data_IF_875439399018
#
_entry.id   IF_875439399018
#
_cell.length_a   1.000
_cell.length_b   1.000
_cell.length_c   1.000
_cell.angle_alpha   90.00
_cell.angle_beta   90.00
_cell.angle_gamma   90.00
#
_symmetry.space_group_name_H-M   'P 1'
#
loop_
_entity.id
_entity.type
_entity.pdbx_description
1 polymer ?
#
# COMPACT_ATOMS: atom_id res chain seq x y z
N UNK A 1 19.06 -19.35 52.49
CA UNK A 1 20.20 -18.96 51.67
C UNK A 1 19.18 -18.27 50.24
N UNK A 2 18.76 -16.65 50.43
CA UNK A 2 18.45 -16.01 49.77
C UNK A 2 19.40 -15.80 48.36
N UNK A 3 19.23 -16.09 47.68
CA UNK A 3 19.45 -15.52 46.14
C UNK A 3 19.57 -14.14 45.98
N UNK A 4 20.77 -13.56 45.13
CA UNK A 4 20.94 -12.26 44.88
C UNK A 4 20.19 -12.03 44.05
N UNK A 5 19.47 -10.47 44.35
CA UNK A 5 18.75 -9.89 43.14
C UNK A 5 19.88 -10.05 41.51
N UNK A 6 19.43 -10.47 40.60
CA UNK A 6 19.57 -10.47 39.75
C UNK A 6 19.90 -8.91 39.15
N UNK A 7 21.31 -8.54 39.26
CA UNK A 7 21.00 -7.22 38.62
C UNK A 7 20.42 -6.78 37.18
N UNK A 8 19.75 -5.84 37.08
CA UNK A 8 19.12 -5.78 35.63
C UNK A 8 20.36 -5.69 34.79
N UNK A 9 20.58 -5.92 33.54
CA UNK A 9 20.68 -5.90 32.55
C UNK A 9 20.68 -4.94 31.66
N UNK A 10 21.64 -3.47 32.10
CA UNK A 10 21.63 -2.04 31.48
C UNK A 10 21.40 -2.35 29.99
N UNK A 11 20.34 -2.20 29.35
CA UNK A 11 20.61 -1.91 27.55
C UNK A 11 21.67 -1.07 27.75
N UNK A 12 21.90 -0.98 26.12
CA UNK A 12 23.03 -0.15 25.61
C UNK A 12 22.46 1.60 26.00
N UNK A 13 23.33 2.44 26.52
CA UNK A 13 22.63 3.87 26.53
C UNK A 13 22.14 4.53 25.71
N UNK A 14 21.00 5.23 26.46
CA UNK A 14 20.22 5.95 25.76
C UNK A 14 18.54 5.02 25.93
N UNK A 15 18.71 3.60 26.07
CA UNK A 15 17.53 2.83 25.97
C UNK A 15 17.37 2.63 27.37
N UNK A 16 15.84 1.76 27.84
CA UNK A 16 15.36 1.93 29.14
C UNK A 16 13.97 0.88 28.16
N UNK A 17 13.75 0.22 29.17
CA UNK A 17 12.42 -1.16 29.60
C UNK A 17 11.82 -0.40 30.46
N UNK A 18 10.29 0.07 29.94
CA UNK A 18 9.25 0.12 31.00
C UNK A 18 8.54 -1.08 30.96
N UNK A 19 8.94 -1.97 32.07
CA UNK A 19 8.16 -3.21 32.65
C UNK A 19 6.83 -2.94 33.30
N UNK A 20 6.28 -3.31 32.73
CA UNK A 20 4.69 -2.88 32.94
C UNK A 20 4.44 -3.36 34.64
N UNK A 21 5.09 -2.94 35.61
CA UNK A 21 5.09 -3.17 37.07
C UNK A 21 5.57 -1.79 37.64
N UNK A 22 5.78 -0.69 37.16
CA UNK A 22 6.87 0.11 37.28
C UNK A 22 5.94 1.27 37.97
N UNK A 23 4.41 1.22 38.94
CA UNK A 23 3.85 2.32 39.08
C UNK A 23 5.06 3.50 40.10
N UNK A 24 5.66 4.31 39.67
CA UNK A 24 6.03 5.28 40.72
C UNK A 24 7.43 5.74 40.31
N UNK A 25 8.23 6.26 38.62
CA UNK A 25 9.10 7.27 38.31
C UNK A 25 8.43 8.25 37.12
N UNK A 26 7.70 8.86 37.24
CA UNK A 26 7.19 9.92 36.30
C UNK A 26 8.27 11.11 36.43
N UNK A 27 9.05 10.54 35.67
CA UNK A 27 9.92 12.10 35.13
C UNK A 27 9.74 11.90 33.49
N UNK A 28 9.97 10.76 32.69
CA UNK A 28 9.64 10.13 31.59
C UNK A 28 9.04 10.66 30.04
N UNK A 29 9.55 11.48 29.25
CA UNK A 29 8.13 11.91 28.23
C UNK A 29 7.52 10.31 27.81
N UNK A 30 5.99 10.68 27.52
CA UNK A 30 5.53 9.45 27.12
C UNK A 30 5.62 9.61 25.15
N UNK A 31 6.42 8.23 25.29
CA UNK A 31 7.18 8.07 23.94
C UNK A 31 6.38 8.19 22.69
N UNK A 32 7.46 9.16 21.53
CA UNK A 32 6.28 9.08 20.00
C UNK A 32 6.66 7.85 19.46
N UNK A 33 5.41 7.54 18.03
CA UNK A 33 5.74 5.77 18.23
C UNK A 33 6.48 6.43 16.71
N UNK A 34 7.23 5.65 16.29
CA UNK A 34 8.20 5.16 14.84
C UNK A 34 7.69 4.47 14.14
N UNK A 35 7.53 4.78 12.96
CA UNK A 35 7.69 4.05 11.46
C UNK A 35 8.65 3.47 10.86
N UNK A 36 9.07 2.09 11.36
CA UNK A 36 10.79 1.93 10.85
C UNK A 36 10.74 1.24 9.69
N UNK A 37 9.35 0.78 8.90
CA UNK A 37 9.61 0.02 8.06
C UNK A 37 10.57 0.26 6.40
N UNK A 38 10.75 1.70 6.58
CA UNK A 38 11.61 2.26 5.22
C UNK A 38 12.25 3.51 5.59
N UNK A 39 13.20 3.51 4.83
CA UNK A 39 14.12 5.18 5.20
C UNK A 39 13.00 6.04 4.03
N UNK A 40 12.74 7.21 4.61
CA UNK A 40 12.23 7.97 4.26
C UNK A 40 12.86 9.13 3.49
N UNK A 41 14.21 8.82 2.79
CA UNK A 41 15.23 9.41 1.74
C UNK A 41 15.64 8.64 0.68
N UNK A 42 15.61 7.35 1.16
CA UNK A 42 15.81 6.34 0.01
C UNK A 42 14.83 5.18 -0.66
N UNK A 43 13.79 5.46 0.11
CA UNK A 43 12.45 4.45 0.04
C UNK A 43 13.11 2.88 0.33
N UNK A 44 14.16 2.58 1.05
CA UNK A 44 14.55 0.76 0.86
C UNK A 44 14.16 0.73 2.35
N UNK A 45 14.07 -0.54 2.48
CA UNK A 45 13.67 -1.00 3.94
C UNK A 45 14.90 -0.65 4.58
N UNK A 46 14.60 -0.60 6.34
CA UNK A 46 15.85 -0.65 7.38
C UNK A 46 15.72 -1.63 7.99
N UNK A 47 17.32 -2.37 7.92
CA UNK A 47 17.58 -3.27 8.65
C UNK A 47 17.49 -3.12 10.21
N UNK A 48 16.52 -3.38 10.78
CA UNK A 48 16.30 -3.18 12.28
C UNK A 48 17.30 -4.23 13.13
N UNK A 49 18.22 -3.94 14.20
CA UNK A 49 19.33 -3.79 15.20
C UNK A 49 20.55 -4.01 14.08
N UNK A 50 20.59 -3.53 12.69
CA UNK A 50 21.71 -3.54 12.13
C UNK A 50 22.19 -2.20 11.50
N UNK A 51 20.84 -1.55 11.20
CA UNK A 51 21.43 -0.34 10.56
C UNK A 51 21.08 1.21 11.64
N UNK A 52 21.68 2.16 11.06
CA UNK A 52 21.42 3.07 12.28
C UNK A 52 20.22 3.72 11.50
N UNK A 53 19.98 4.60 12.44
CA UNK A 53 18.80 5.43 12.32
C UNK A 53 18.72 6.68 13.12
N UNK A 54 18.26 8.01 12.05
CA UNK A 54 17.42 8.98 12.68
C UNK A 54 15.76 9.31 12.92
N UNK A 55 15.70 9.26 13.54
CA UNK A 55 13.69 9.81 13.28
C UNK A 55 13.58 11.50 13.22
N UNK A 56 12.54 11.44 12.41
CA UNK A 56 12.37 13.21 11.79
C UNK A 56 10.97 13.07 12.63
N UNK A 57 10.71 13.79 13.55
CA UNK A 57 9.73 13.78 15.03
C UNK A 57 8.03 14.69 14.27
N UNK A 58 7.21 14.40 15.01
CA UNK A 58 5.90 15.42 14.37
C UNK A 58 6.00 17.04 14.66
N UNK A 59 6.82 17.07 15.75
CA UNK A 59 7.21 18.32 16.16
C UNK A 59 8.43 19.39 15.44
N UNK A 60 8.60 18.57 14.14
CA UNK A 60 10.32 18.84 13.35
C UNK A 60 11.54 18.71 13.40
N UNK A 61 11.48 18.00 14.90
CA UNK A 61 13.14 17.70 15.96
C UNK A 61 13.76 16.45 14.40
N UNK A 62 14.57 16.72 14.68
CA UNK A 62 15.78 15.40 13.98
C UNK A 62 16.37 14.50 15.42
N UNK A 63 16.26 13.20 15.67
CA UNK A 63 17.02 13.24 16.50
C UNK A 63 18.43 12.66 16.00
N UNK A 64 19.70 12.33 17.29
CA UNK A 64 20.97 11.53 17.02
C UNK A 64 20.38 10.51 16.52
N UNK A 65 22.01 9.68 16.34
CA UNK A 65 21.73 8.24 14.95
C UNK A 65 21.17 7.26 16.20
N UNK A 66 20.93 6.03 15.87
CA UNK A 66 20.42 5.49 17.30
C UNK A 66 20.16 3.72 16.46
N UNK A 67 20.31 2.57 17.09
CA UNK A 67 20.08 1.39 16.55
C UNK A 67 18.23 1.24 17.07
N UNK A 68 17.69 0.85 15.97
CA UNK A 68 16.15 -0.05 16.81
C UNK A 68 16.17 -1.14 17.25
N UNK A 69 16.07 -1.29 18.19
CA UNK A 69 16.10 -2.42 19.17
C UNK A 69 14.73 -3.48 18.85
N UNK A 70 14.53 -4.44 18.97
CA UNK A 70 13.07 -5.26 18.86
C UNK A 70 13.49 -6.33 19.84
N UNK A 71 12.76 -6.98 21.04
CA UNK A 71 12.52 -7.70 21.84
C UNK A 71 11.44 -8.30 22.08
N UNK A 72 11.64 -10.00 22.02
CA UNK A 72 10.09 -10.40 21.80
C UNK A 72 9.52 -10.24 23.06
N UNK A 73 9.54 -9.74 24.08
CA UNK A 73 9.18 -9.52 25.31
C UNK A 73 8.51 -8.17 25.79
N UNK A 74 9.40 -7.12 25.43
CA UNK A 74 9.03 -5.71 25.40
C UNK A 74 9.67 -4.82 24.18
N UNK A 75 8.99 -3.64 23.95
CA UNK A 75 9.49 -2.40 22.52
C UNK A 75 10.22 -1.57 23.49
N UNK A 76 11.72 -1.80 23.31
CA UNK A 76 12.64 -0.80 24.15
C UNK A 76 12.52 0.64 23.32
N UNK A 77 12.44 1.16 24.37
CA UNK A 77 12.55 3.07 24.56
C UNK A 77 13.57 3.51 24.05
N UNK A 78 14.34 4.33 23.03
CA UNK A 78 15.19 4.82 22.66
C UNK A 78 14.82 6.51 23.44
N UNK A 79 15.59 6.68 24.66
CA UNK A 79 15.87 8.56 25.02
C UNK A 79 16.50 9.50 23.95
N UNK A 80 16.26 9.87 23.39
CA UNK A 80 17.11 10.99 22.98
C UNK A 80 17.14 12.11 24.01
N UNK A 81 18.55 12.72 24.14
CA UNK A 81 19.24 13.78 25.31
C UNK A 81 19.27 15.42 24.56
N UNK A 82 19.52 15.16 23.54
CA UNK A 82 19.38 16.48 22.69
C UNK A 82 18.13 17.36 22.60
N UNK A 83 17.14 16.13 22.06
CA UNK A 83 15.89 16.94 21.93
C UNK A 83 15.00 16.42 23.14
N UNK A 84 15.50 16.14 24.14
CA UNK A 84 14.65 15.52 25.34
C UNK A 84 13.10 14.47 24.80
N UNK A 85 13.31 13.55 24.07
CA UNK A 85 12.38 13.27 23.38
C UNK A 85 12.49 11.54 23.46
N UNK A 86 11.35 10.77 23.93
CA UNK A 86 11.46 9.43 24.16
C UNK A 86 10.77 8.70 22.49
N UNK A 87 11.39 7.55 21.94
CA UNK A 87 10.73 6.88 20.54
C UNK A 87 10.94 5.50 20.90
N UNK A 88 9.47 5.01 20.76
CA UNK A 88 9.51 3.79 20.55
C UNK A 88 8.99 3.04 18.87
N UNK A 89 8.82 1.31 18.77
CA UNK A 89 8.25 1.16 17.65
C UNK A 89 6.72 1.10 17.72
N UNK A 90 6.44 1.45 16.67
CA UNK A 90 4.60 1.34 16.05
C UNK A 90 4.77 -0.41 16.45
N UNK A 91 3.76 -0.51 17.42
CA UNK A 91 3.16 -1.80 17.50
C UNK A 91 1.68 -1.75 16.52
N UNK A 92 1.50 -1.69 15.50
CA UNK A 92 0.46 -1.44 14.50
C UNK A 92 -0.64 -3.16 14.67
N UNK A 93 -1.37 -3.15 14.88
CA UNK A 93 -2.22 -1.87 14.33
C UNK A 93 -3.19 -1.51 15.71
N UNK A 94 -2.85 -1.69 17.06
CA UNK A 94 -3.39 -1.39 18.04
C UNK A 94 -2.74 -0.04 18.23
N UNK A 95 -2.19 0.78 17.48
CA UNK A 95 -1.41 1.85 18.31
C UNK A 95 -2.16 3.13 17.68
N UNK A 96 -2.60 3.95 19.04
CA UNK A 96 -3.67 5.19 18.39
C UNK A 96 -3.13 5.90 18.12
N UNK A 97 -0.87 6.22 18.29
CA UNK A 97 -0.10 7.25 17.35
C UNK A 97 -0.94 8.78 18.13
N UNK A 98 -1.40 8.91 19.80
CA UNK A 98 -1.52 10.18 20.43
C UNK A 98 -0.78 11.39 19.90
N UNK A 99 0.48 11.25 19.89
CA UNK A 99 1.51 11.96 19.64
C UNK A 99 1.91 12.31 18.47
N UNK A 100 1.33 12.03 17.53
CA UNK A 100 2.28 11.50 15.91
C UNK A 100 2.48 10.21 15.66
N UNK A 101 3.31 10.55 14.71
CA UNK A 101 3.90 9.16 13.78
C UNK A 101 5.30 9.99 13.36
N UNK A 102 6.37 9.49 14.38
CA UNK A 102 7.69 9.93 13.88
C UNK A 102 8.17 8.63 12.83
N UNK A 103 8.77 9.40 11.51
CA UNK A 103 9.24 8.39 10.52
C UNK A 103 10.63 8.17 10.43
N UNK A 104 11.30 7.44 9.78
CA UNK A 104 12.62 7.21 10.00
C UNK A 104 13.73 7.20 8.34
N UNK A 105 14.59 7.74 8.86
CA UNK A 105 15.96 7.66 7.88
C UNK A 105 17.19 6.66 8.19
N UNK A 106 17.96 6.26 7.43
CA UNK A 106 19.03 5.24 7.65
C UNK A 106 20.15 6.90 7.72
N UNK A 107 21.10 6.77 8.75
CA UNK A 107 21.60 7.65 9.70
C UNK A 107 22.58 8.15 8.25
N UNK A 108 23.28 7.60 7.75
CA UNK A 108 24.00 7.77 6.29
C UNK A 108 23.24 8.45 4.93
N UNK A 109 21.77 8.32 4.41
CA UNK A 109 21.13 8.94 3.59
C UNK A 109 20.56 10.05 4.30
N UNK A 110 20.55 10.41 5.64
CA UNK A 110 20.20 11.43 6.40
C UNK A 110 21.63 12.57 6.41
N UNK A 111 22.74 11.93 6.39
CA UNK A 111 23.96 12.46 6.38
C UNK A 111 24.28 12.94 4.84
N UNK A 112 24.04 11.92 3.67
CA UNK A 112 23.62 12.28 2.48
C UNK A 112 22.73 13.41 1.99
N UNK A 113 21.64 13.37 2.24
CA UNK A 113 20.75 14.63 2.08
C UNK A 113 21.20 15.81 2.48
N UNK A 114 21.98 15.68 3.51
CA UNK A 114 22.04 16.97 4.08
C UNK A 114 23.33 17.71 3.55
N UNK A 115 24.35 16.88 2.83
CA UNK A 115 25.34 17.14 1.81
C UNK A 115 24.21 17.86 0.53
N UNK A 116 23.64 17.66 -0.01
CA UNK A 116 22.99 17.81 -0.80
C UNK A 116 22.24 19.24 -0.40
N UNK A 117 22.23 19.55 0.89
CA UNK A 117 21.36 21.03 1.25
C UNK A 117 19.87 21.04 1.50
N UNK A 118 19.53 19.94 1.61
CA UNK A 118 18.13 19.91 1.27
C UNK A 118 17.44 19.47 3.01
N UNK A 119 16.61 19.91 3.69
CA UNK A 119 16.30 19.06 5.15
C UNK A 119 15.33 18.19 5.10
N UNK A 120 15.37 17.62 5.64
CA UNK A 120 15.22 15.63 5.67
C UNK A 120 13.41 16.33 5.61
N UNK A 121 12.85 17.41 6.36
CA UNK A 121 11.07 17.44 5.75
C UNK A 121 10.94 17.86 4.31
N UNK A 122 11.67 17.91 3.47
CA UNK A 122 11.33 17.99 2.12
C UNK A 122 11.20 16.46 1.27
N UNK A 123 12.12 15.79 2.39
CA UNK A 123 12.02 14.77 1.26
C UNK A 123 10.49 13.62 1.44
N UNK A 124 9.99 13.95 3.15
CA UNK A 124 8.69 13.70 3.40
C UNK A 124 7.50 13.24 2.65
N UNK A 125 7.27 14.44 2.04
CA UNK A 125 6.11 14.38 1.28
C UNK A 125 6.03 13.44 0.16
N UNK A 126 7.23 14.02 -0.42
CA UNK A 126 7.97 12.76 -1.77
C UNK A 126 8.05 11.27 -1.64
N UNK A 127 8.65 10.79 -0.56
CA UNK A 127 8.34 9.55 -0.12
C UNK A 127 7.41 8.66 0.39
N UNK A 128 6.55 9.62 1.07
CA UNK A 128 4.83 9.36 1.14
C UNK A 128 4.33 8.24 0.50
N UNK A 129 4.27 6.86 0.74
CA UNK A 129 3.48 5.86 0.41
C UNK A 129 1.74 6.33 0.58
N UNK A 130 1.21 5.95 -0.59
CA UNK A 130 -0.20 6.34 0.02
C UNK A 130 -0.88 4.33 0.16
N UNK A 131 -0.20 3.89 -0.50
CA UNK A 131 -0.04 2.15 0.15
C UNK A 131 1.30 1.83 -0.04
N UNK A 132 1.60 0.53 1.26
CA UNK A 132 2.54 -0.43 1.30
C UNK A 132 2.40 -1.12 -0.31
N UNK A 133 3.75 -0.34 -0.63
CA UNK A 133 3.96 -1.62 -2.00
C UNK A 133 4.30 -2.89 -1.81
N UNK A 134 4.12 -3.68 -2.58
CA UNK A 134 4.87 -5.35 -2.23
C UNK A 134 6.16 -5.51 -2.08
N UNK A 135 6.80 -6.45 -1.45
CA UNK A 135 8.13 -6.93 -1.28
C UNK A 135 8.62 -6.97 -2.92
N UNK A 136 7.82 -7.73 -3.72
CA UNK A 136 8.32 -8.09 -5.68
C UNK A 136 8.59 -6.61 -6.37
N UNK A 137 7.28 -5.53 -5.74
CA UNK A 137 7.89 -4.43 -6.39
C UNK A 137 9.11 -3.96 -5.56
N UNK A 138 9.41 -3.92 -4.37
CA UNK A 138 10.43 -2.79 -4.05
C UNK A 138 11.80 -3.73 -4.59
N UNK A 139 11.46 -5.14 -4.74
CA UNK A 139 12.74 -5.71 -5.83
C UNK A 139 13.13 -5.43 -6.85
N UNK A 140 12.21 -5.63 -7.75
CA UNK A 140 12.06 -4.85 -9.09
C UNK A 140 12.42 -3.24 -9.43
N UNK A 141 12.13 -2.33 -8.17
CA UNK A 141 12.70 -1.01 -8.11
C UNK A 141 14.06 -0.59 -7.70
N UNK A 142 14.62 -1.53 -7.10
CA UNK A 142 16.07 -1.59 -6.63
C UNK A 142 16.88 -2.21 -7.97
N UNK A 143 16.11 -3.15 -8.68
CA UNK A 143 16.93 -3.57 -9.94
C UNK A 143 17.04 -2.66 -10.82
N UNK A 144 15.33 -1.63 -10.76
CA UNK A 144 16.02 -0.55 -12.20
C UNK A 144 16.92 0.58 -11.70
N UNK A 145 16.81 0.80 -10.84
CA UNK A 145 17.89 2.09 -10.04
C UNK A 145 19.09 1.35 -10.37
N UNK A 146 19.46 -0.50 -9.93
CA UNK A 146 21.14 -0.77 -10.31
C UNK A 146 20.94 -0.51 -11.86
N UNK A 147 19.84 -0.91 -12.99
CA UNK A 147 20.10 -0.85 -14.34
C UNK A 147 20.60 0.55 -15.06
N UNK A 148 19.85 1.92 -14.01
CA UNK A 148 20.07 3.14 -14.26
C UNK A 148 21.66 3.21 -14.08
N UNK A 149 22.01 3.06 -13.01
CA UNK A 149 23.15 3.26 -12.38
C UNK A 149 24.39 3.03 -13.37
N UNK A 150 24.63 1.18 -13.85
CA UNK A 150 25.07 1.05 -14.67
C UNK A 150 24.91 1.34 -15.79
N UNK A 151 23.99 1.67 -16.79
CA UNK A 151 23.54 2.74 -17.97
C UNK A 151 24.60 3.89 -17.93
N UNK A 152 24.25 4.42 -16.44
CA UNK A 152 24.87 5.98 -16.46
C UNK A 152 26.18 6.05 -16.46
N UNK A 153 26.83 4.85 -15.87
CA UNK A 153 28.23 4.70 -15.87
C UNK A 153 29.33 3.83 -17.15
N UNK A 154 28.39 2.94 -17.67
CA UNK A 154 28.77 2.92 -18.87
C UNK A 154 28.67 3.93 -19.99
N UNK A 155 28.39 4.72 -20.12
CA UNK A 155 27.59 6.19 -20.35
C UNK A 155 29.18 7.08 -20.62
N UNK A 156 29.46 6.96 -19.15
CA UNK A 156 30.46 8.51 -18.99
C UNK A 156 31.57 7.55 -19.15
N UNK A 157 31.66 6.00 -18.43
CA UNK A 157 33.06 5.32 -18.39
C UNK A 157 33.65 4.81 -19.46
N UNK A 158 32.58 4.11 -20.11
CA UNK A 158 32.99 2.99 -21.13
C UNK A 158 33.95 1.98 -20.86
N UNK A 159 34.97 1.93 -20.47
CA UNK A 159 35.89 1.09 -20.54
C UNK A 159 36.62 -0.20 -19.80
N UNK A 160 35.20 -0.13 -18.74
CA UNK A 160 34.73 -1.38 -18.16
C UNK A 160 34.40 -2.18 -18.61
N UNK A 161 34.46 -3.69 -18.36
CA UNK A 161 33.19 -5.16 -18.46
C UNK A 161 32.33 -5.20 -18.51
N UNK A 162 30.79 -5.34 -19.02
CA UNK A 162 29.78 -5.57 -18.24
C UNK A 162 29.75 -6.18 -16.95
N UNK A 163 30.31 -6.84 -16.31
CA UNK A 163 30.77 -7.61 -15.34
C UNK A 163 31.04 -6.87 -14.38
N UNK A 164 31.92 -5.37 -14.47
CA UNK A 164 32.54 -4.57 -13.69
C UNK A 164 31.04 -3.79 -12.99
N UNK A 165 30.87 -3.03 -14.36
CA UNK A 165 29.65 -2.30 -13.96
C UNK A 165 28.54 -2.80 -13.34
N UNK A 166 27.92 -4.12 -13.29
CA UNK A 166 27.43 -4.77 -12.41
C UNK A 166 27.34 -4.81 -10.93
N UNK A 167 29.09 -5.04 -10.89
CA UNK A 167 29.58 -5.32 -9.37
C UNK A 167 29.65 -3.68 -8.98
N UNK A 168 29.85 -2.95 -9.63
CA UNK A 168 29.78 -0.87 -9.03
C UNK A 168 28.28 -0.89 -8.57
N UNK A 169 27.31 -1.63 -9.82
CA UNK A 169 26.21 -0.63 -9.99
C UNK A 169 24.94 -1.32 -8.53
N UNK A 170 25.34 -2.48 -8.24
CA UNK A 170 24.85 -3.31 -7.27
C UNK A 170 25.76 -3.26 -5.71
N UNK A 171 26.39 -2.15 -5.69
CA UNK A 171 26.26 -1.30 -3.83
C UNK A 171 24.90 -0.73 -3.60
N UNK A 172 24.62 -1.03 -2.81
CA UNK A 172 23.82 -0.83 -1.97
C UNK A 172 23.46 0.85 -1.15
N UNK A 173 25.01 1.42 -1.17
CA UNK A 173 25.27 2.96 -0.90
C UNK A 173 24.92 3.70 -2.14
N UNK A 174 25.80 3.20 -3.38
CA UNK A 174 25.77 3.84 -4.26
C UNK A 174 23.93 3.78 -4.89
N UNK A 175 23.54 2.69 -4.95
CA UNK A 175 21.61 2.90 -5.21
C UNK A 175 20.92 3.86 -4.05
N UNK A 176 21.21 3.54 -2.75
CA UNK A 176 20.77 4.83 -2.14
C UNK A 176 20.83 6.16 -2.56
N UNK A 177 22.60 6.50 -2.60
CA UNK A 177 22.80 7.83 -3.17
C UNK A 177 22.30 8.42 -4.43
N UNK A 178 22.01 7.49 -5.33
CA UNK A 178 21.52 7.78 -6.55
C UNK A 178 20.22 8.45 -6.46
N UNK A 179 19.16 7.57 -5.74
CA UNK A 179 17.73 8.15 -5.71
C UNK A 179 17.79 9.63 -4.48
N UNK A 180 18.84 9.50 -3.93
CA UNK A 180 18.71 11.06 -2.76
C UNK A 180 19.22 11.99 -3.69
N UNK A 181 19.91 11.90 -4.52
CA UNK A 181 20.49 12.41 -5.44
C UNK A 181 19.17 12.89 -6.86
N UNK A 182 18.75 11.80 -7.14
CA UNK A 182 17.81 12.28 -8.19
C UNK A 182 16.34 13.02 -7.29
N UNK A 183 16.46 12.77 -6.55
CA UNK A 183 15.45 13.95 -5.73
C UNK A 183 15.83 14.94 -4.85
N UNK A 184 17.57 15.17 -4.96
CA UNK A 184 17.47 16.50 -4.33
C UNK A 184 17.54 17.24 -5.46
N UNK A 185 17.54 17.43 -6.71
CA UNK A 185 17.78 18.42 -7.93
C UNK A 185 16.54 18.67 -8.38
N UNK A 186 15.56 18.69 -7.62
CA UNK A 186 14.30 19.15 -8.44
C UNK A 186 13.13 19.55 -7.60
N UNK A 187 12.70 20.74 -8.13
CA UNK A 187 11.06 20.94 -7.06
C UNK A 187 10.79 22.03 -7.59
N UNK A 188 9.17 22.02 -7.25
CA UNK A 188 8.11 23.38 -8.38
C UNK A 188 6.93 23.02 -7.34
N UNK A 189 5.92 23.81 -7.76
CA UNK A 189 4.50 24.10 -7.03
C UNK A 189 4.03 22.70 -6.58
N UNK A 190 3.53 22.95 -5.84
CA UNK A 190 2.94 21.62 -4.48
C UNK A 190 1.29 21.64 -5.10
N UNK A 191 0.49 22.75 -5.74
CA UNK A 191 -0.89 22.85 -5.73
C UNK A 191 -1.39 22.82 -7.48
N UNK A 192 -1.83 22.29 -8.06
CA UNK A 192 -2.72 22.83 -9.42
C UNK A 192 -4.04 22.48 -8.83
N UNK A 193 -4.68 23.70 -10.09
CA UNK A 193 -6.16 23.45 -10.11
C UNK A 193 -6.43 23.35 -11.86
N UNK A 194 -7.00 22.31 -12.03
CA UNK A 194 -7.52 22.32 -13.38
C UNK A 194 -9.01 22.46 -14.11
N UNK A 195 -9.04 24.02 -14.96
CA UNK A 195 -10.39 24.23 -15.35
C UNK A 195 -10.42 22.57 -16.76
N UNK A 196 -11.58 22.09 -16.69
CA UNK A 196 -12.01 20.99 -17.20
C UNK A 196 -12.69 21.25 -19.27
N UNK A 197 -12.99 22.73 -18.78
CA UNK A 197 -13.13 22.90 -20.09
C UNK A 197 -12.06 24.01 -21.19
N UNK A 198 -10.95 24.27 -20.73
CA UNK A 198 -10.00 24.45 -21.57
C UNK A 198 -9.05 22.77 -21.69
N UNK A 199 -8.46 22.80 -22.59
CA UNK A 199 -7.64 21.95 -23.38
C UNK A 199 -6.29 21.55 -22.22
N UNK A 200 -5.89 20.38 -21.71
CA UNK A 200 -5.35 20.21 -20.94
C UNK A 200 -3.95 19.41 -21.20
N UNK A 201 -2.41 20.13 -21.00
CA UNK A 201 -1.10 19.40 -21.14
C UNK A 201 -0.56 18.96 -19.59
N UNK A 202 0.06 17.79 -19.84
CA UNK A 202 0.25 16.98 -18.56
C UNK A 202 1.76 17.22 -18.45
N UNK A 203 3.06 17.75 -17.93
CA UNK A 203 4.50 17.66 -18.35
C UNK A 203 4.52 16.19 -17.33
N UNK A 204 5.82 15.65 -17.38
CA UNK A 204 5.90 14.52 -16.60
C UNK A 204 7.78 14.79 -15.91
N UNK A 205 8.07 13.68 -14.72
CA UNK A 205 9.24 13.77 -14.49
C UNK A 205 9.45 12.08 -13.72
N UNK A 206 10.95 11.66 -14.01
CA UNK A 206 11.30 10.15 -14.02
C UNK A 206 11.45 10.18 -12.19
N UNK A 207 11.23 9.29 -11.80
CA UNK A 207 11.72 8.76 -10.69
C UNK A 207 12.13 7.25 -10.13
N UNK A 208 13.23 6.83 -9.90
CA UNK A 208 13.82 5.45 -10.43
C UNK A 208 13.23 5.12 -11.49
N UNK A 209 13.31 5.87 -12.47
CA UNK A 209 12.60 5.03 -13.65
C UNK A 209 11.74 5.39 -14.32
N UNK A 210 10.97 5.48 -13.11
CA UNK A 210 9.27 5.77 -13.73
C UNK A 210 8.82 7.56 -13.99
N UNK A 211 8.00 7.26 -14.84
CA UNK A 211 7.10 8.60 -15.50
C UNK A 211 6.21 8.75 -14.09
N UNK A 212 6.61 9.84 -13.76
CA UNK A 212 4.86 10.62 -12.99
C UNK A 212 4.66 12.27 -13.51
N UNK A 213 3.12 12.60 -13.28
CA UNK A 213 2.88 13.65 -13.97
C UNK A 213 3.45 14.63 -12.90
N UNK A 214 3.87 15.50 -13.46
CA UNK A 214 4.90 16.95 -12.74
C UNK A 214 3.91 18.43 -12.44
N UNK A 215 3.25 18.64 -13.31
CA UNK A 215 2.45 19.41 -13.40
C UNK A 215 1.23 19.78 -14.89
N UNK A 216 0.30 20.62 -14.15
CA UNK A 216 -0.96 20.48 -15.69
C UNK A 216 -0.75 21.76 -15.91
N UNK A 217 -1.56 22.22 -17.27
CA UNK A 217 -1.44 23.60 -17.84
C UNK A 217 -2.21 22.92 -19.13
N UNK A 218 -3.00 25.11 -18.83
CA UNK A 218 -3.90 25.11 -20.40
C UNK A 218 -3.16 25.22 -21.18
N UNK A 219 -1.85 25.51 -21.34
CA UNK A 219 -1.15 25.88 -22.91
C UNK A 219 -0.10 24.30 -22.82
N UNK A 220 0.45 24.41 -23.73
CA UNK A 220 1.45 23.10 -24.88
C UNK A 220 2.89 23.90 -23.63
N UNK A 221 3.31 23.35 -22.98
CA UNK A 221 4.92 23.44 -23.02
C UNK A 221 5.75 22.16 -23.68
N UNK A 222 7.15 22.13 -24.02
CA UNK A 222 7.69 21.53 -24.21
C UNK A 222 7.99 20.15 -23.54
N UNK A 223 8.02 19.09 -24.23
CA UNK A 223 7.54 17.78 -23.79
C UNK A 223 6.24 17.56 -22.79
N UNK A 224 5.19 18.47 -22.67
CA UNK A 224 4.04 18.31 -22.34
C UNK A 224 3.71 17.43 -23.39
N UNK A 225 2.84 16.62 -22.48
CA UNK A 225 2.04 15.23 -23.26
C UNK A 225 0.29 15.98 -22.80
N UNK A 226 -0.68 15.82 -23.92
CA UNK A 226 -2.06 16.18 -23.95
C UNK A 226 -2.43 15.32 -22.95
N UNK A 227 -3.23 15.96 -21.64
CA UNK A 227 -4.06 14.79 -20.66
C UNK A 227 -5.60 15.27 -20.70
N UNK A 228 -5.90 16.07 -21.48
CA UNK A 228 -7.33 16.55 -21.67
C UNK A 228 -7.28 17.39 -22.77
N UNK A 229 -8.69 16.93 -23.65
CA UNK A 229 -8.91 17.44 -24.64
C UNK A 229 -10.13 17.75 -24.90
N UNK A 230 -10.52 19.54 -24.91
CA UNK A 230 -11.83 19.71 -24.20
C UNK A 230 -12.39 19.82 -25.58
N UNK A 231 -12.45 20.01 -27.11
CA UNK A 231 -12.92 19.95 -28.37
C UNK A 231 -12.85 18.34 -28.71
N UNK A 232 -12.30 17.72 -28.75
CA UNK A 232 -12.30 16.21 -28.87
C UNK A 232 -13.62 15.19 -27.63
N UNK A 233 -13.34 16.03 -26.56
CA UNK A 233 -14.00 15.28 -25.22
C UNK A 233 -15.80 16.16 -25.11
N UNK A 234 -16.15 16.42 -27.01
CA UNK A 234 -17.44 16.91 -26.95
C UNK A 234 -18.52 15.69 -26.56
N UNK A 235 -19.09 14.89 -25.38
CA UNK A 235 -20.23 14.21 -25.19
C UNK A 235 -18.96 13.82 -23.73
N UNK A 236 -17.90 13.71 -23.75
CA UNK A 236 -16.52 12.95 -22.61
C UNK A 236 -17.22 13.37 -21.11
N UNK A 237 -17.38 12.87 -20.29
CA UNK A 237 -17.64 13.42 -18.72
C UNK A 237 -16.98 12.81 -17.90
N UNK A 238 -15.98 12.10 -18.28
CA UNK A 238 -14.59 11.49 -17.42
C UNK A 238 -13.14 11.47 -17.75
N UNK A 239 -12.43 11.40 -16.78
CA UNK A 239 -11.10 11.45 -16.36
C UNK A 239 -10.84 9.83 -15.93
N UNK A 240 -9.79 9.37 -16.45
CA UNK A 240 -9.12 8.06 -15.84
C UNK A 240 -7.53 8.50 -15.73
N UNK A 241 -7.73 8.41 -14.38
CA UNK A 241 -6.52 8.77 -13.69
C UNK A 241 -5.77 7.29 -12.97
N UNK A 242 -4.55 7.33 -13.55
CA UNK A 242 -3.24 6.01 -12.98
C UNK A 242 -2.58 6.34 -12.02
N UNK A 243 -2.40 5.96 -10.67
CA UNK A 243 -1.70 6.22 -9.73
C UNK A 243 -0.87 4.79 -9.14
N UNK A 244 -0.04 5.20 -9.10
CA UNK A 244 0.88 4.21 -8.01
C UNK A 244 0.69 4.64 -6.24
N UNK A 245 1.62 4.04 -5.87
CA UNK A 245 2.07 4.30 -4.14
C UNK A 245 2.47 5.48 -4.05
N UNK A 246 3.32 6.38 -5.45
CA UNK A 246 3.82 7.14 -5.01
C UNK A 246 3.75 8.42 -5.71
N UNK A 247 2.30 7.96 -6.42
CA UNK A 247 1.70 9.18 -7.41
C UNK A 247 1.22 9.07 -8.50
N UNK A 248 0.74 10.07 -8.84
CA UNK A 248 -0.14 10.11 -10.34
C UNK A 248 1.17 9.66 -11.58
N UNK A 249 0.58 8.87 -12.08
CA UNK A 249 1.44 7.77 -13.57
C UNK A 249 0.92 8.71 -14.72
N UNK A 250 -0.39 8.26 -15.29
CA UNK A 250 -1.09 8.71 -16.08
C UNK A 250 -2.69 9.67 -16.23
N UNK A 251 -2.72 10.78 -16.75
CA UNK A 251 -4.33 11.43 -16.57
C UNK A 251 -4.63 10.81 -18.53
N UNK A 252 -5.69 10.50 -18.77
CA UNK A 252 -6.59 10.39 -19.92
C UNK A 252 -7.48 10.22 -20.15
N UNK A 253 -8.24 10.67 -20.67
CA UNK A 253 -9.95 10.97 -21.37
C UNK A 253 -10.16 9.47 -21.81
N UNK A 254 -9.61 9.08 -22.88
CA UNK A 254 -10.08 7.42 -23.98
C UNK A 254 -9.43 6.56 -23.48
N UNK A 255 -9.46 5.40 -23.36
CA UNK A 255 -9.12 4.03 -22.41
C UNK A 255 -8.72 3.50 -23.78
N UNK A 256 -8.22 3.96 -24.73
CA UNK A 256 -7.66 3.01 -26.15
C UNK A 256 -6.22 3.93 -25.34
N UNK A 257 -6.18 4.99 -25.33
CA UNK A 257 -5.15 5.41 -24.75
C UNK A 257 -3.97 5.38 -23.82
N UNK A 258 -4.67 4.19 -22.86
CA UNK A 258 -3.58 3.77 -21.77
C UNK A 258 -2.49 3.06 -22.22
N UNK A 259 -1.59 4.06 -21.68
CA UNK A 259 -0.73 2.65 -21.30
C UNK A 259 0.36 1.90 -20.31
N UNK A 260 -0.51 0.67 -20.53
CA UNK A 260 -0.30 -0.26 -19.61
C UNK A 260 1.32 -0.57 -19.46
N UNK A 261 1.75 0.19 -18.32
CA UNK A 261 3.50 -0.16 -18.13
C UNK A 261 3.02 -1.61 -17.10
N UNK A 262 3.73 -2.67 -17.83
CA UNK A 262 4.22 -3.74 -17.31
C UNK A 262 4.57 -4.02 -15.94
N UNK A 263 5.79 -2.75 -15.88
CA UNK A 263 6.87 -2.50 -14.81
C UNK A 263 6.89 -2.63 -13.49
N UNK A 264 4.92 -2.41 -12.96
CA UNK A 264 4.60 -1.98 -11.56
C UNK A 264 3.13 -1.92 -11.71
N UNK A 265 2.47 -2.38 -10.86
CA UNK A 265 0.91 -2.10 -10.62
C UNK A 265 0.64 -0.51 -10.30
N UNK A 266 -0.16 -0.04 -11.19
CA UNK A 266 -0.87 1.13 -11.34
C UNK A 266 -2.56 0.63 -10.94
N UNK A 267 -3.11 1.97 -10.29
CA UNK A 267 -4.36 1.47 -10.26
C UNK A 267 -4.75 3.06 -10.66
N UNK A 268 -6.36 2.47 -10.97
CA UNK A 268 -6.96 3.55 -12.37
C UNK A 268 -8.07 3.82 -11.39
N UNK A 269 -8.20 4.93 -11.45
CA UNK A 269 -9.70 6.31 -10.93
C UNK A 269 -10.49 6.57 -12.36
N UNK A 270 -11.91 6.38 -11.88
CA UNK A 270 -12.96 6.99 -12.91
C UNK A 270 -13.55 8.43 -12.56
N UNK A 271 -13.47 9.77 -12.83
CA UNK A 271 -13.49 10.48 -12.46
C UNK A 271 -15.13 11.27 -12.97
N UNK A 272 -15.91 12.00 -12.83
CA UNK A 272 -16.76 11.97 -13.60
C UNK A 272 -16.58 13.59 -13.78
N UNK A 273 -16.70 14.57 -14.63
CA UNK A 273 -16.03 16.14 -14.60
C UNK A 273 -17.40 16.85 -14.97
N UNK A 274 -18.49 16.83 -13.49
CA UNK A 274 -19.48 17.84 -13.97
C UNK A 274 -19.02 19.27 -14.01
N UNK A 275 -18.34 19.89 -14.99
CA UNK A 275 -18.30 21.28 -15.10
C UNK A 275 -17.39 21.88 -13.74
N UNK A 276 -16.83 21.10 -12.86
CA UNK A 276 -16.37 21.33 -11.47
C UNK A 276 -15.28 21.58 -11.82
N UNK A 277 -14.37 22.44 -11.00
CA UNK A 277 -13.18 22.48 -10.99
C UNK A 277 -12.39 21.08 -10.64
N UNK A 278 -11.33 20.46 -11.36
CA UNK A 278 -10.84 19.42 -10.64
C UNK A 278 -9.22 19.53 -10.08
N UNK A 279 -9.44 19.76 -8.35
CA UNK A 279 -7.99 20.41 -7.43
C UNK A 279 -7.16 18.90 -7.61
N UNK A 280 -5.70 19.24 -8.14
CA UNK A 280 -4.91 18.09 -7.61
C UNK A 280 -4.21 18.73 -6.70
N UNK A 281 -3.32 17.79 -5.71
CA UNK A 281 -2.48 17.70 -4.40
C UNK A 281 -1.55 17.44 -5.21
N UNK A 282 0.08 17.78 -4.69
CA UNK A 282 1.29 17.15 -5.43
C UNK A 282 2.34 17.44 -3.53
N UNK A 283 3.38 16.82 -3.91
CA UNK A 283 4.46 16.57 -3.42
C UNK A 283 5.81 17.63 -3.39
N UNK A 284 5.13 18.69 -4.66
CA UNK A 284 6.74 20.00 -4.98
C UNK A 284 7.19 19.29 -5.88
N UNK A 285 7.25 17.63 -6.46
CA UNK A 285 7.56 16.94 -7.56
C UNK A 285 6.99 16.57 -8.81
N UNK A 286 5.81 15.93 -7.92
CA UNK A 286 4.88 14.95 -9.06
C UNK A 286 3.78 15.60 -8.07
N UNK A 287 2.52 14.94 -8.95
CA UNK A 287 0.95 14.88 -8.08
C UNK A 287 0.77 13.56 -7.95
N UNK A 288 0.09 13.44 -6.34
CA UNK A 288 -0.01 12.62 -5.79
C UNK A 288 -1.70 12.10 -5.80
N UNK A 289 -2.29 13.22 -5.25
CA UNK A 289 -3.78 12.68 -5.64
C UNK A 289 -4.89 13.69 -6.64
N UNK A 290 -5.84 13.41 -6.91
CA UNK A 290 -7.10 14.23 -7.08
C UNK A 290 -8.04 14.25 -5.89
N UNK A 291 -8.35 15.40 -5.55
CA UNK A 291 -9.29 15.40 -5.09
C UNK A 291 -10.48 15.89 -4.92
N UNK A 292 -11.37 14.70 -5.28
CA UNK A 292 -12.57 14.62 -6.10
C UNK A 292 -13.59 14.90 -4.81
N UNK A 293 -14.71 15.32 -4.66
CA UNK A 293 -15.69 15.57 -3.67
C UNK A 293 -16.70 14.03 -3.89
N UNK A 294 -16.62 13.07 -4.88
CA UNK A 294 -17.48 12.18 -4.80
C UNK A 294 -16.78 10.80 -4.10
N UNK A 295 -17.86 10.17 -2.91
CA UNK A 295 -17.42 8.87 -2.54
C UNK A 295 -16.71 8.11 -3.78
N UNK A 296 -17.20 7.77 -5.33
CA UNK A 296 -16.22 7.07 -6.07
C UNK A 296 -15.08 7.21 -6.09
N UNK A 297 -14.52 8.48 -5.68
CA UNK A 297 -13.47 9.27 -5.70
C UNK A 297 -12.37 7.95 -5.19
N UNK A 298 -12.98 6.85 -4.24
CA UNK A 298 -12.36 6.43 -3.63
C UNK A 298 -12.15 5.05 -3.85
N UNK A 299 -12.61 4.52 -5.02
CA UNK A 299 -12.62 3.40 -5.21
C UNK A 299 -11.44 3.83 -6.68
N UNK A 300 -10.54 2.60 -6.26
CA UNK A 300 -9.09 2.56 -7.33
C UNK A 300 -9.21 0.98 -7.97
N UNK A 301 -8.61 0.81 -9.43
CA UNK A 301 -9.27 -0.71 -10.24
C UNK A 301 -8.05 -0.75 -10.46
N UNK A 302 -7.74 -1.63 -11.17
CA UNK A 302 -6.19 -2.71 -12.05
C UNK A 302 -6.23 -1.90 -13.62
N UNK A 303 -7.35 -1.81 -13.56
CA UNK A 303 -7.61 -1.53 -14.73
C UNK A 303 -8.65 0.29 -15.42
N UNK A 304 -8.49 0.96 -16.39
CA UNK A 304 -9.55 2.34 -16.21
C UNK A 304 -10.83 1.45 -16.89
N UNK A 305 -11.55 1.71 -15.81
CA UNK A 305 -13.11 1.40 -15.85
C UNK A 305 -14.05 2.16 -16.52
N UNK A 306 -14.87 1.66 -17.51
CA UNK A 306 -16.27 2.57 -18.32
C UNK A 306 -17.08 2.79 -17.49
N UNK A 307 -17.43 4.56 -17.29
CA UNK A 307 -18.84 4.42 -15.88
C UNK A 307 -19.69 3.02 -16.68
N UNK A 308 -20.58 2.86 -17.86
CA UNK A 308 -21.22 1.46 -17.89
C UNK A 308 -21.12 0.79 -17.18
N UNK A 309 -19.37 0.14 -17.20
CA UNK A 309 -19.13 -0.83 -16.44
C UNK A 309 -19.23 -0.84 -15.14
N UNK A 310 -18.76 -0.01 -14.62
CA UNK A 310 -19.38 0.56 -13.15
C UNK A 310 -20.82 0.69 -12.40
N UNK A 311 -21.05 0.95 -13.08
CA UNK A 311 -23.35 0.85 -13.18
C UNK A 311 -23.42 -0.93 -12.95
N UNK A 312 -22.84 -1.55 -13.72
CA UNK A 312 -23.37 -3.10 -13.96
C UNK A 312 -22.72 -3.60 -12.67
N UNK A 313 -21.24 -2.96 -12.21
CA UNK A 313 -21.40 -3.89 -10.75
C UNK A 313 -22.02 -3.84 -9.63
N UNK A 314 -21.94 -5.34 -8.82
CA UNK A 314 -22.51 -4.74 -7.99
C UNK A 314 -20.74 -4.59 -6.48
N UNK A 315 -21.15 -3.37 -6.01
CA UNK A 315 -19.44 -3.29 -4.77
C UNK A 315 -20.21 -4.24 -3.51
N UNK A 316 -19.68 -4.52 -2.74
CA UNK A 316 -19.54 -5.42 -1.28
C UNK A 316 -18.30 -4.66 -1.03
N UNK A 317 -18.70 -3.70 0.23
CA UNK A 317 -17.39 -3.58 1.02
C UNK A 317 -17.35 -4.76 2.09
N UNK A 318 -16.83 -5.71 2.15
CA UNK A 318 -16.28 -6.58 2.92
C UNK A 318 -15.84 -6.54 4.01
N UNK A 319 -15.35 -4.87 4.92
CA UNK A 319 -14.64 -4.23 6.19
C UNK A 319 -13.50 -4.83 6.50
N UNK A 320 -12.51 -5.64 5.77
CA UNK A 320 -11.80 -6.01 6.08
C UNK A 320 -10.53 -5.37 5.39
N UNK A 321 -9.90 -4.59 6.03
CA UNK A 321 -8.49 -3.62 6.06
C UNK A 321 -8.93 -2.47 6.67
N UNK A 322 -7.58 -2.07 7.60
CA UNK A 322 -7.46 -0.94 8.32
C UNK A 322 -7.09 0.15 8.03
N UNK A 323 -7.99 1.11 8.30
CA UNK A 323 -7.58 2.58 7.95
C UNK A 323 -7.33 2.80 6.62
N UNK A 324 -7.45 2.45 5.25
CA UNK A 324 -7.37 2.76 3.97
C UNK A 324 -8.63 3.42 3.76
N UNK A 325 -8.72 4.67 3.84
CA UNK A 325 -10.05 5.75 2.83
C UNK A 325 -10.65 5.23 1.62
N UNK A 326 -9.35 4.10 0.87
CA UNK A 326 -9.24 3.48 -0.82
C UNK A 326 -9.28 2.64 -0.75
N UNK A 327 -10.38 2.09 -1.35
CA UNK A 327 -10.63 0.86 -1.91
C UNK A 327 -10.06 0.55 -2.95
N UNK A 328 -9.01 -0.35 -2.87
CA UNK A 328 -8.22 -0.90 -4.74
C UNK A 328 -8.71 -2.35 -4.59
N UNK A 329 -9.64 -2.20 -6.15
CA UNK A 329 -10.39 -3.47 -6.34
C UNK A 329 -9.59 -4.21 -7.90
N UNK A 330 -10.23 -5.46 -7.63
CA UNK A 330 -10.27 -6.08 -8.68
C UNK A 330 -11.61 -6.69 -9.25
N UNK A 331 -11.48 -6.92 -10.20
CA UNK A 331 -12.49 -7.67 -11.07
C UNK A 331 -12.74 -9.05 -11.05
N UNK A 332 -13.66 -9.53 -10.78
CA UNK A 332 -14.28 -11.07 -11.04
C UNK A 332 -15.47 -11.09 -11.89
N UNK A 333 -15.38 -12.16 -12.61
CA UNK A 333 -16.27 -12.43 -13.67
C UNK A 333 -16.42 -14.22 -13.20
N UNK A 334 -17.91 -13.51 -12.67
CA UNK A 334 -18.30 -15.57 -12.64
C UNK A 334 -19.08 -15.82 -14.20
N UNK A 335 -18.82 -17.40 -13.86
CA UNK A 335 -19.40 -17.81 -15.17
C UNK A 335 -19.17 -17.57 -16.42
N UNK A 336 -17.90 -17.33 -16.93
CA UNK A 336 -17.12 -17.01 -18.09
C UNK A 336 -16.56 -18.34 -19.16
N UNK A 337 -16.85 -18.01 -19.83
CA UNK A 337 -16.26 -19.54 -20.75
C UNK A 337 -15.37 -20.38 -20.65
N UNK A 338 -15.19 -21.01 -20.51
CA UNK A 338 -13.65 -22.07 -20.21
C UNK A 338 -13.33 -21.75 -18.86
N UNK A 339 -14.50 -21.45 -17.69
CA UNK A 339 -14.33 -21.53 -16.21
C UNK A 339 -14.33 -23.13 -15.84
N UNK A 340 -13.16 -23.19 -15.31
CA UNK A 340 -13.00 -24.87 -14.30
C UNK A 340 -13.22 -24.90 -13.15
N UNK A 341 -13.05 -23.86 -12.34
CA UNK A 341 -13.09 -23.53 -10.87
C UNK A 341 -12.64 -22.73 -10.59
N UNK A 342 -12.62 -22.07 -9.13
CA UNK A 342 -12.51 -20.94 -8.71
C UNK A 342 -11.49 -21.40 -7.58
N UNK A 343 -10.47 -20.30 -7.19
CA UNK A 343 -9.82 -20.50 -5.75
C UNK A 343 -10.08 -18.81 -5.50
N UNK A 344 -9.78 -19.66 -3.89
CA UNK A 344 -9.67 -18.56 -2.91
C UNK A 344 -8.45 -18.33 -2.42
N UNK A 345 -7.73 -17.32 -2.06
CA UNK A 345 -6.33 -16.96 -1.61
C UNK A 345 -7.22 -16.44 -0.21
N UNK A 346 -6.18 -17.29 0.74
CA UNK A 346 -6.17 -16.59 2.48
C UNK A 346 -4.83 -15.64 2.63
N UNK A 347 -5.25 -15.56 3.62
CA UNK A 347 -4.06 -15.26 4.62
C UNK A 347 -4.76 -15.17 6.25
N UNK A 348 -3.81 -15.58 7.03
CA UNK A 348 -4.11 -16.28 8.23
C UNK A 348 -5.97 -16.38 7.91
N UNK A 349 -6.49 -15.41 8.78
CA UNK A 349 -8.08 -15.94 8.83
C UNK A 349 -8.88 -14.34 7.62
N UNK A 350 -8.11 -13.87 6.83
CA UNK A 350 -8.68 -13.15 5.66
C UNK A 350 -9.06 -13.85 4.44
N UNK A 351 -9.77 -13.55 3.56
CA UNK A 351 -9.64 -13.49 2.36
C UNK A 351 -9.57 -12.41 1.73
N UNK A 352 -8.15 -12.96 1.14
CA UNK A 352 -7.03 -11.59 0.05
C UNK A 352 -7.72 -12.06 -1.31
N UNK A 353 -7.80 -12.80 -1.92
CA UNK A 353 -7.97 -12.48 -3.36
C UNK A 353 -9.50 -13.85 -3.79
N UNK A 354 -9.64 -13.69 -4.52
CA UNK A 354 -10.69 -14.82 -5.40
C UNK A 354 -9.96 -14.75 -7.34
N UNK A 355 -9.99 -16.01 -7.63
CA UNK A 355 -9.59 -16.11 -9.02
C UNK A 355 -10.78 -17.34 -9.63
N UNK A 356 -10.59 -17.06 -11.04
CA UNK A 356 -11.23 -17.88 -12.22
C UNK A 356 -10.43 -18.88 -12.56
N UNK A 357 -9.94 -20.12 -12.47
CA UNK A 357 -9.38 -21.09 -12.93
C UNK A 357 -10.04 -21.41 -14.72
N UNK A 358 -9.42 -21.14 -15.38
CA UNK A 358 -9.33 -21.63 -16.64
C UNK A 358 -8.32 -22.64 -17.27
N UNK A 359 -8.84 -23.91 -18.21
CA UNK A 359 -7.81 -25.07 -18.91
C UNK A 359 -7.06 -23.81 -19.44
N UNK A 360 -5.48 -23.82 -19.14
CA UNK A 360 -4.40 -23.03 -19.95
C UNK A 360 -4.02 -23.67 -21.29
N UNK A 361 -4.52 -23.01 -22.54
CA UNK A 361 -3.59 -22.76 -23.16
C UNK A 361 -2.60 -22.33 -23.12
N UNK A 362 -1.53 -23.01 -22.92
CA UNK A 362 0.35 -22.33 -22.87
C UNK A 362 0.47 -22.40 -21.79
N UNK A 363 1.83 -22.93 -21.35
CA UNK A 363 2.22 -22.98 -20.71
C UNK A 363 3.16 -21.51 -19.69
N UNK A 364 2.61 -21.33 -18.15
CA UNK A 364 2.83 -20.70 -17.00
C UNK A 364 2.58 -21.54 -15.96
N UNK A 365 3.80 -22.17 -15.27
CA UNK A 365 3.47 -22.58 -14.04
C UNK A 365 2.96 -21.74 -13.29
N UNK A 366 2.41 -22.46 -11.78
CA UNK A 366 1.92 -21.50 -10.47
C UNK A 366 3.13 -20.37 -9.94
N UNK A 367 4.53 -20.14 -10.66
CA UNK A 367 5.11 -19.13 -10.81
C UNK A 367 4.34 -17.63 -10.94
N UNK A 368 3.64 -18.01 -12.16
CA UNK A 368 3.26 -16.59 -12.70
C UNK A 368 1.61 -16.28 -11.58
N UNK A 369 1.44 -16.88 -10.84
CA UNK A 369 -0.04 -16.48 -9.95
C UNK A 369 0.85 -15.80 -9.12
N UNK A 370 2.21 -15.86 -8.33
CA UNK A 370 2.76 -14.94 -7.83
C UNK A 370 2.76 -13.60 -8.29
N UNK A 371 3.17 -13.49 -9.13
CA UNK A 371 3.11 -11.53 -9.46
C UNK A 371 2.33 -10.89 -9.54
N UNK A 372 1.08 -11.32 -9.73
CA UNK A 372 -0.38 -10.44 -9.40
C UNK A 372 -0.80 -10.09 -7.89
N UNK A 373 -0.63 -11.05 -7.09
CA UNK A 373 -1.11 -11.64 -5.84
C UNK A 373 -0.26 -11.02 -4.81
N UNK A 374 1.03 -10.95 -4.97
CA UNK A 374 2.24 -10.19 -4.09
C UNK A 374 2.06 -8.85 -3.41
N UNK A 375 0.76 -8.29 -3.75
CA UNK A 375 0.87 -7.25 -3.14
C UNK A 375 0.72 -7.27 -1.11
N UNK A 376 0.50 -8.43 -0.88
CA UNK A 376 -0.04 -8.96 0.67
C UNK A 376 1.75 -9.76 1.02
N UNK A 377 2.46 -9.76 0.09
CA UNK A 377 3.48 -10.79 0.78
C UNK A 377 4.28 -10.75 1.85
N UNK A 378 3.93 -9.70 3.04
CA UNK A 378 4.43 -9.21 4.56
C UNK A 378 3.32 -10.68 5.63
N UNK A 379 1.93 -11.01 4.87
CA UNK A 379 1.79 -12.34 5.70
C UNK A 379 2.26 -13.59 5.09
N UNK A 380 3.23 -14.16 6.02
CA UNK A 380 3.76 -15.20 5.21
C UNK A 380 2.74 -16.82 5.49
N UNK A 381 1.34 -16.33 5.28
CA UNK A 381 0.60 -17.82 5.71
C UNK A 381 -0.48 -17.73 4.19
N UNK A 382 0.21 -17.54 3.14
CA UNK A 382 -0.42 -17.85 2.12
C UNK A 382 -1.62 -18.98 1.40
N UNK A 383 -2.81 -19.18 1.70
CA UNK A 383 -3.44 -20.50 1.32
C UNK A 383 -4.33 -20.57 0.51
N UNK A 384 -4.21 -21.57 -0.58
CA UNK A 384 -5.36 -21.23 -1.48
C UNK A 384 -6.38 -22.43 -1.58
N UNK A 385 -7.31 -22.03 -1.70
CA UNK A 385 -8.58 -23.16 -1.65
C UNK A 385 -9.33 -23.46 -3.24
N UNK A 386 -8.86 -24.72 -3.61
CA UNK A 386 -9.49 -24.44 -5.29
C UNK A 386 -11.19 -25.18 -4.80
N UNK A 387 -12.04 -24.86 -5.81
CA UNK A 387 -13.18 -24.96 -5.77
C UNK A 387 -13.71 -25.54 -7.03
N UNK A 388 -13.49 -26.71 -8.16
CA UNK A 388 -13.90 -27.06 -9.09
C UNK A 388 -15.81 -26.87 -9.63
N UNK A 389 -15.87 -26.42 -10.51
CA UNK A 389 -16.87 -26.15 -11.03
C UNK A 389 -17.52 -27.37 -12.40
N UNK A 390 -17.95 -28.01 -12.41
CA UNK A 390 -18.80 -29.09 -13.14
C UNK A 390 -18.96 -28.36 -15.00
N UNK A 391 -19.13 -28.87 -15.97
CA UNK A 391 -19.68 -29.06 -17.07
C UNK A 391 -20.90 -28.55 -16.81
N UNK A 392 -21.14 -27.67 -17.56
CA UNK A 392 -23.21 -27.05 -17.46
C UNK A 392 -23.52 -26.35 -15.55
N UNK A 393 -22.22 -26.50 -14.81
CA UNK A 393 -22.91 -25.93 -14.30
C UNK A 393 -22.59 -24.59 -13.71
N UNK A 394 -22.68 -23.54 -13.53
CA UNK A 394 -22.68 -22.05 -12.95
C UNK A 394 -23.62 -21.76 -11.92
N UNK A 395 -22.76 -20.29 -11.09
CA UNK A 395 -22.97 -20.07 -9.88
C UNK A 395 -24.28 -18.79 -10.77
N UNK A 396 -25.14 -19.03 -9.61
CA UNK A 396 -26.30 -18.48 -9.78
C UNK A 396 -26.02 -17.22 -8.34
N UNK A 397 -25.39 -17.42 -7.49
CA UNK A 397 -25.75 -16.50 -6.70
C UNK A 397 -24.58 -16.46 -5.56
N UNK A 398 -23.78 -15.04 -5.12
CA UNK A 398 -22.48 -15.08 -4.77
C UNK A 398 -22.97 -14.27 -2.91
N UNK A 399 -22.63 -15.40 -2.11
CA UNK A 399 -23.03 -14.70 -0.56
C UNK A 399 -21.96 -14.05 0.04
N UNK A 400 -21.78 -13.31 0.73
CA UNK A 400 -20.58 -12.45 1.49
C UNK A 400 -20.63 -12.33 2.69
N UNK A 401 -20.44 -12.68 3.62
CA UNK A 401 -20.39 -12.71 5.64
C UNK A 401 -19.69 -11.37 5.87
N UNK A 402 -20.86 -10.63 5.93
CA UNK A 402 -20.50 -9.05 7.32
C UNK A 402 -20.48 -7.82 6.34
N UNK A 403 -21.01 -8.39 4.54
CA UNK A 403 -20.67 -7.46 3.76
C UNK A 403 -21.90 -6.38 3.84
N UNK A 404 -21.90 -5.21 3.91
CA UNK A 404 -23.15 -4.38 3.39
C UNK A 404 -22.79 -4.26 1.83
N UNK A 405 -23.73 -3.82 0.91
CA UNK A 405 -23.92 -3.69 -0.20
C UNK A 405 -23.83 -1.98 -0.21
N UNK A 406 -22.29 -1.21 -0.82
CA UNK A 406 -21.99 -0.11 -0.41
C UNK A 406 -22.89 0.47 -1.51
N UNK A 407 -23.55 1.44 -1.06
CA UNK A 407 -23.84 2.48 -2.06
C UNK A 407 -22.96 3.73 -2.33
N UNK A 408 -22.28 4.21 -3.33
CA UNK A 408 -21.22 5.12 -3.40
C UNK A 408 -21.64 6.18 -3.41
N UNK A 409 -22.69 6.27 -2.79
CA UNK A 409 -23.17 7.85 -2.10
C UNK A 409 -22.56 8.09 -0.52
N UNK A 410 -22.63 7.15 0.35
CA UNK A 410 -21.90 7.46 1.56
C UNK A 410 -20.57 7.04 1.58
N UNK A 411 -19.72 7.85 2.94
CA UNK A 411 -18.66 7.28 2.99
C UNK A 411 -18.00 5.87 3.29
N UNK A 412 -17.12 5.23 3.11
CA UNK A 412 -16.72 3.80 3.49
C UNK A 412 -16.98 3.71 5.10
N UNK A 413 -17.60 2.52 5.80
CA UNK A 413 -17.45 2.33 7.11
C UNK A 413 -16.21 2.66 7.45
N UNK A 414 -15.80 3.54 8.52
CA UNK A 414 -14.71 3.48 9.22
C UNK A 414 -14.94 3.07 10.48
N UNK A 415 -14.15 1.75 10.99
CA UNK A 415 -13.84 1.26 12.22
C UNK A 415 -13.53 2.72 13.53
N UNK A 416 -15.43 3.14 14.03
CA UNK A 416 -15.27 3.95 15.17
C UNK A 416 -16.68 4.16 15.31
N UNK A 417 -18.11 3.97 14.66
CA UNK A 417 -19.06 4.14 15.09
C UNK A 417 -20.19 3.20 15.58
N UNK A 418 -20.29 2.35 15.67
CA UNK A 418 -21.13 1.24 16.35
C UNK A 418 -20.61 0.10 15.62
N UNK A 419 -20.64 -0.96 16.10
CA UNK A 419 -19.80 -2.17 15.76
C UNK A 419 -20.62 -2.99 14.82
N UNK A 420 -20.12 -3.16 13.56
CA UNK A 420 -20.73 -3.62 12.44
C UNK A 420 -20.73 -4.66 12.70
N UNK A 421 -22.34 -5.41 13.18
CA UNK A 421 -22.79 -6.16 13.38
C UNK A 421 -22.31 -7.54 12.24
N UNK A 422 -22.97 -9.00 12.58
CA UNK A 422 -22.01 -10.35 11.86
C UNK A 422 -23.54 -10.05 11.57
N UNK A 423 -23.57 -10.06 9.83
CA UNK A 423 -25.13 -10.18 9.40
C UNK A 423 -24.68 -10.43 7.73
N UNK A 424 -25.51 -11.41 7.23
CA UNK A 424 -25.45 -12.03 6.13
C UNK A 424 -26.43 -11.27 5.23
N UNK A 425 -26.16 -10.80 4.30
CA UNK A 425 -27.19 -9.93 3.39
C UNK A 425 -27.97 -11.39 2.27
N UNK A 426 -28.76 -12.02 2.33
CA UNK A 426 -29.66 -12.72 1.34
C UNK A 426 -30.56 -12.07 0.81
N UNK A 427 -31.28 -12.41 -0.55
CA UNK A 427 -32.49 -11.97 -1.02
C UNK A 427 -33.94 -11.89 -0.16
N UNK A 428 -33.53 -12.67 0.94
CA UNK A 428 -34.63 -12.67 2.09
C UNK A 428 -34.87 -12.28 3.28
N UNK A 429 -33.34 -10.98 3.32
CA UNK A 429 -33.55 -10.33 4.59
C UNK A 429 -31.74 -11.07 5.24
N UNK A 430 -31.74 -9.89 6.27
CA UNK A 430 -30.39 -10.12 7.32
C UNK A 430 -31.04 -11.62 7.95
N UNK A 431 -30.11 -12.66 8.12
CA UNK A 431 -30.01 -13.44 8.70
C UNK A 431 -28.32 -13.27 9.94
N UNK A 432 -28.63 -13.23 11.25
CA UNK A 432 -27.96 -13.33 12.35
C UNK A 432 -27.35 -14.53 12.67
N UNK A 433 -26.09 -15.00 12.52
CA UNK A 433 -25.93 -16.34 12.97
C UNK A 433 -24.91 -16.22 14.35
N UNK A 434 -25.22 -17.67 14.90
CA UNK A 434 -24.63 -17.32 16.45
C UNK A 434 -22.94 -18.05 16.06
N UNK A 435 -22.22 -18.10 15.04
CA UNK A 435 -21.14 -18.40 15.80
C UNK A 435 -20.07 -18.10 14.34
N UNK A 436 -18.64 -17.37 14.42
CA UNK A 436 -18.23 -16.10 13.85
C UNK A 436 -16.75 -16.78 12.81
N UNK A 437 -16.93 -18.27 12.46
CA UNK A 437 -15.53 -18.71 11.77
C UNK A 437 -15.82 -19.01 10.69
N UNK A 438 -16.62 -19.94 10.70
CA UNK A 438 -17.35 -21.19 9.67
C UNK A 438 -17.15 -20.37 7.99
N UNK A 439 -18.03 -19.55 7.66
CA UNK A 439 -18.02 -19.05 5.71
C UNK A 439 -17.42 -17.20 5.82
N UNK A 440 -16.52 -17.15 4.73
CA UNK A 440 -16.63 -15.94 4.00
C UNK A 440 -17.42 -15.80 2.54
N UNK A 441 -17.56 -16.86 2.00
CA UNK A 441 -17.72 -16.71 0.50
C UNK A 441 -18.65 -17.96 0.34
N UNK A 442 -19.50 -17.64 -0.04
CA UNK A 442 -20.45 -18.98 -0.53
C UNK A 442 -20.72 -18.56 -1.80
N UNK A 443 -20.78 -19.77 -3.14
CA UNK A 443 -21.49 -19.56 -3.88
C UNK A 443 -22.47 -20.55 -3.83
N UNK A 444 -23.30 -20.41 -4.62
CA UNK A 444 -24.70 -21.19 -4.87
C UNK A 444 -24.94 -21.04 -6.55
N UNK A 445 -25.20 -22.57 -7.08
CA UNK A 445 -25.34 -23.19 -8.70
C UNK A 445 -26.08 -23.43 -8.67
N UNK A 446 -26.21 -23.38 -10.17
CA UNK A 446 -28.36 -24.37 -10.38
C UNK A 446 -28.01 -25.81 -10.33
N UNK A 447 -27.17 -26.20 -10.24
CA UNK A 447 -27.05 -27.79 -9.66
C UNK A 447 -27.90 -28.13 -8.40
N UNK A 448 -27.73 -26.99 -7.67
CA UNK A 448 -28.20 -26.93 -6.13
C UNK A 448 -26.77 -26.63 -4.92
N UNK A 449 -25.74 -26.67 -5.84
CA UNK A 449 -24.98 -26.85 -5.00
C UNK A 449 -24.40 -25.68 -3.91
N UNK A 450 -23.87 -25.96 -2.43
CA UNK A 450 -23.37 -24.74 -2.07
C UNK A 450 -21.84 -24.76 -1.56
N UNK A 451 -20.93 -24.12 -2.56
CA UNK A 451 -19.58 -24.05 -2.55
C UNK A 451 -19.59 -22.80 -1.18
N UNK A 452 -18.48 -23.20 -0.37
CA UNK A 452 -18.15 -22.51 0.62
C UNK A 452 -16.57 -22.60 0.84
N UNK A 453 -16.10 -20.81 1.27
CA UNK A 453 -15.24 -21.12 1.32
C UNK A 453 -15.07 -19.86 2.35
N UNK A 454 -13.83 -20.13 3.63
CA UNK A 454 -14.03 -19.77 5.31
C UNK A 454 -12.70 -20.26 5.34
N UNK A 455 -12.10 -19.83 6.16
CA UNK A 455 -10.97 -20.29 7.45
C UNK A 455 -11.19 -20.80 8.41
N UNK A 456 -10.79 -22.35 8.76
CA UNK A 456 -11.20 -22.97 10.18
C UNK A 456 -10.34 -22.14 11.19
N UNK A 457 -11.06 -22.16 12.71
CA UNK A 457 -9.68 -21.50 13.14
C UNK A 457 -8.88 -22.08 13.80
N UNK A 458 -7.46 -21.78 13.34
CA UNK A 458 -6.69 -22.69 13.84
C UNK A 458 -6.37 -22.74 15.26
N UNK A 459 -6.63 -23.77 15.94
CA UNK A 459 -6.52 -24.36 17.20
C UNK A 459 -4.98 -24.15 17.67
N UNK A 460 -4.30 -23.00 17.52
CA UNK A 460 -3.11 -23.10 18.41
C UNK A 460 -2.98 -22.52 19.34
N UNK A 461 -3.20 -23.06 20.57
CA UNK A 461 -2.75 -23.20 21.55
C UNK A 461 -3.43 -21.39 22.55
N UNK A 462 -4.45 -21.55 23.01
CA UNK A 462 -4.29 -21.05 24.73
C UNK A 462 -5.54 -21.52 25.08
N UNK A 463 -6.34 -22.16 25.94
CA UNK A 463 -7.22 -22.40 26.28
C UNK A 463 -8.44 -21.75 26.73
N UNK A 464 -9.69 -21.69 25.66
CA UNK A 464 -10.38 -21.68 25.84
C UNK A 464 -11.67 -22.54 26.87
N UNK A 465 -12.66 -21.74 27.75
CA UNK A 465 -12.92 -22.86 29.07
C UNK A 465 -14.04 -23.85 28.06
N UNK A 466 -14.39 -24.62 27.08
CA UNK A 466 -15.48 -25.14 25.95
C UNK A 466 -15.07 -26.37 25.99
N UNK A 467 -13.60 -26.83 25.77
CA UNK A 467 -12.95 -28.29 25.16
C UNK A 467 -13.09 -29.24 26.24
N UNK A 468 -14.53 -28.93 27.14
CA UNK A 468 -14.65 -30.09 27.71
C UNK A 468 -16.07 -30.61 28.02
N UNK A 469 -16.85 -30.33 27.01
CA UNK A 469 -18.19 -30.90 26.86
C UNK A 469 -18.19 -31.10 25.30
N UNK A 470 -17.90 -32.66 24.49
CA UNK A 470 -17.89 -33.46 23.99
C UNK A 470 -18.16 -34.68 24.00
N UNK A 471 -18.88 -35.59 25.03
CA UNK A 471 -18.88 -36.50 24.84
C UNK A 471 -20.86 -36.83 24.36
#
# INVERSE_FOLDING_TARGET
>A
MSLPPQARQSGPEGYFVISSRVYGQSHLPNPVCVEASRCRTCLFPIEMQKESIVTFSPDGQVSTPFLLHQEDCFAPIYFDKSINMAFRLCSHPSCTHTRGLAVTFHADCASMAARFGNPLSRYCPFTEYSYQPSKQHQNRRREAIRILIENALHKTYGNLSPELWRIISDDDELIRLYTIAEMSLVCRKSEWSIDPTATVWATYTTVDGIEYVSSLSGSPTPGARRAWDSMASLGTRHLYVSSDHLGIRQIVTDTALVQIDVSGPAYWQTLSIESQKLPFTGDGYKLREVSSPSPDALIHWSRPMLPAVLDSLALYYAGWGEGDVTARMKTLTFNQQGTVGYSVCWSDDEMVSIYANRPAEGVGKYGDMNDECSEYDERNNLKWTYHPIEEYEYIQQVWLRGSTKYNTSSALPCWGERSLGFHLSTPWGIQKYKRPSDIALALFTNKGRLIISGSYPDHHGKNTPYSRHRE
#
